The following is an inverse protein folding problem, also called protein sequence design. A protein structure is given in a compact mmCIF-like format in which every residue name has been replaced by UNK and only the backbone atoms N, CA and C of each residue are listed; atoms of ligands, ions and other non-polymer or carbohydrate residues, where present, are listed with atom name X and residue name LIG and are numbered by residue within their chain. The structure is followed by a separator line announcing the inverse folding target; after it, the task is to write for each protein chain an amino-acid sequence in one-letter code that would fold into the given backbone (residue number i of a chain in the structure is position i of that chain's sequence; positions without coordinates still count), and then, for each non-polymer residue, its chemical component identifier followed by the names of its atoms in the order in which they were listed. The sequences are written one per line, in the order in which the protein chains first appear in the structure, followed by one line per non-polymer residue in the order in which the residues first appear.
data_IF_391940292247
#
_entry.id   IF_391940292247
#
_cell.length_a   1.000
_cell.length_b   1.000
_cell.length_c   1.000
_cell.angle_alpha   90.00
_cell.angle_beta   90.00
_cell.angle_gamma   90.00
#
_symmetry.space_group_name_H-M   'P 1'
#
loop_
_entity.id
_entity.type
_entity.pdbx_description
1 polymer ?
#
# COMPACT_ATOMS: atom_id res chain seq x y z
N UNK A 1 -10.93 2.28 -14.44
CA UNK A 1 -11.82 1.98 -13.47
C UNK A 1 -10.75 1.14 -12.63
N UNK A 2 -10.90 1.32 -11.44
CA UNK A 2 -10.23 0.40 -10.83
C UNK A 2 -10.85 -0.43 -10.03
N UNK A 3 -10.05 -1.36 -9.95
CA UNK A 3 -10.41 -2.91 -9.54
C UNK A 3 -9.77 -3.42 -8.22
N UNK A 4 -10.42 -3.38 -7.18
CA UNK A 4 -10.05 -4.03 -5.64
C UNK A 4 -9.51 -5.67 -6.42
N UNK A 5 -8.69 -5.71 -5.77
CA UNK A 5 -7.95 -7.50 -6.03
C UNK A 5 -8.44 -7.87 -4.69
N UNK A 6 -9.10 -9.66 -5.20
CA UNK A 6 -9.59 -10.29 -4.27
C UNK A 6 -8.02 -10.88 -2.86
N UNK A 7 -8.93 -11.55 -1.56
CA UNK A 7 -8.39 -12.07 -1.02
C UNK A 7 -6.60 -12.84 -1.34
N UNK A 8 -5.45 -12.23 -0.87
CA UNK A 8 -5.69 -11.65 0.49
C UNK A 8 -5.40 -10.28 0.38
N UNK A 9 -5.60 -9.67 -0.56
CA UNK A 9 -4.94 -7.75 -0.76
C UNK A 9 -6.72 -7.32 -0.82
N UNK A 10 -7.69 -7.51 0.46
CA UNK A 10 -9.07 -6.76 -0.04
C UNK A 10 -9.26 -6.31 1.39
N UNK A 11 -7.85 -6.58 2.62
CA UNK A 11 -8.64 -6.44 3.94
C UNK A 11 -8.69 -4.47 4.21
N UNK A 12 -9.91 -4.58 4.81
CA UNK A 12 -10.64 -3.26 5.13
C UNK A 12 -9.49 -2.50 5.93
N UNK A 13 -8.34 -2.59 6.91
CA UNK A 13 -7.55 -2.58 8.05
C UNK A 13 -6.39 -1.99 6.79
N UNK A 14 -6.21 -2.49 5.74
CA UNK A 14 -4.69 -2.18 5.21
C UNK A 14 -4.83 -0.22 4.84
N UNK A 15 -3.58 -0.11 5.09
CA UNK A 15 -3.18 1.13 5.30
C UNK A 15 -2.65 1.97 4.39
N UNK A 16 -2.37 1.12 3.35
CA UNK A 16 -1.91 1.57 1.82
C UNK A 16 -2.63 0.16 0.75
N UNK A 17 -2.73 1.57 -0.44
CA UNK A 17 -2.96 0.49 -1.53
C UNK A 17 -1.57 0.71 -2.57
N UNK A 18 -1.55 -0.31 -3.06
CA UNK A 18 -0.84 -0.75 -4.54
C UNK A 18 -1.23 -0.67 -5.52
N UNK A 19 -1.31 0.34 -6.25
CA UNK A 19 -2.21 0.18 -8.28
C UNK A 19 -1.23 -0.22 -8.84
N UNK A 20 -1.92 -1.34 -9.55
CA UNK A 20 -1.01 -1.61 -10.41
C UNK A 20 -1.46 -0.89 -11.98
N UNK A 21 -0.41 -1.22 -12.81
CA UNK A 21 -0.73 -0.26 -14.24
C UNK A 21 -2.09 -0.69 -15.29
N UNK A 22 -2.63 -2.04 -14.93
CA UNK A 22 -3.32 -2.44 -15.38
C UNK A 22 -5.04 -1.96 -14.70
N UNK A 23 -4.76 -1.21 -13.51
CA UNK A 23 -5.81 -0.50 -12.52
C UNK A 23 -5.89 -1.59 -11.66
N UNK A 24 -5.60 -2.67 -11.37
CA UNK A 24 -5.80 -3.08 -9.98
C UNK A 24 -5.45 -2.63 -8.32
N UNK A 25 -6.35 -2.45 -7.24
CA UNK A 25 -5.77 -2.09 -5.93
C UNK A 25 -6.03 -3.18 -5.12
N UNK A 26 -4.58 -2.98 -4.39
CA UNK A 26 -4.12 -4.42 -3.65
C UNK A 26 -3.98 -3.23 -2.89
N UNK A 27 -4.54 -3.89 -1.78
CA UNK A 27 -4.65 -3.27 -0.04
C UNK A 27 -3.68 -4.05 0.93
N UNK A 28 -3.05 -3.32 0.71
CA UNK A 28 -1.65 -3.99 1.81
C UNK A 28 -1.66 -3.18 3.29
N UNK A 29 -0.75 -3.62 4.01
CA UNK A 29 -0.05 -3.04 5.26
C UNK A 29 1.26 -2.26 5.02
N UNK A 30 1.79 -1.77 5.42
CA UNK A 30 3.07 -0.72 5.19
C UNK A 30 4.03 -1.06 6.04
N UNK A 31 3.61 -2.11 7.37
CA UNK A 31 4.24 -2.86 8.46
C UNK A 31 5.03 -4.03 7.22
N UNK A 32 4.46 -4.93 6.91
CA UNK A 32 4.67 -6.07 6.21
C UNK A 32 5.40 -5.51 4.91
N UNK A 33 5.10 -4.82 3.73
CA UNK A 33 5.97 -3.95 3.05
C UNK A 33 7.23 -3.39 3.64
N UNK A 34 7.57 -2.78 5.06
CA UNK A 34 8.79 -2.79 5.02
C UNK A 34 9.48 -3.79 5.63
N UNK A 35 9.03 -4.81 6.68
CA UNK A 35 9.33 -5.68 7.04
C UNK A 35 10.29 -6.58 5.63
N UNK A 36 9.47 -6.76 4.57
CA UNK A 36 9.75 -7.75 3.68
C UNK A 36 10.53 -6.69 2.67
N UNK A 37 11.02 -5.58 2.96
CA UNK A 37 11.28 -4.35 1.85
C UNK A 37 12.42 -2.90 2.44
N UNK A 38 13.47 -2.85 2.57
CA UNK A 38 14.26 -1.83 2.75
C UNK A 38 14.12 -0.58 2.81
N UNK A 39 13.78 -0.46 1.09
CA UNK A 39 13.19 0.72 -0.03
C UNK A 39 11.51 0.92 0.63
N UNK A 40 10.69 0.16 1.00
CA UNK A 40 9.70 0.66 1.38
C UNK A 40 9.86 1.37 3.26
N UNK A 41 10.19 0.79 3.80
CA UNK A 41 10.81 0.98 4.96
C UNK A 41 11.61 2.52 5.01
N UNK A 42 12.04 2.59 4.15
CA UNK A 42 12.75 4.19 3.91
C UNK A 42 11.71 5.21 3.31
N UNK A 43 10.97 4.61 2.35
CA UNK A 43 9.84 5.44 1.55
C UNK A 43 8.99 5.76 3.08
N UNK A 44 8.82 4.84 3.42
CA UNK A 44 7.27 5.41 4.60
C UNK A 44 7.55 6.16 6.20
N UNK A 45 8.99 5.92 6.02
CA UNK A 45 9.75 6.68 7.42
C UNK A 45 10.03 8.51 6.73
N UNK A 46 9.56 8.66 5.59
CA UNK A 46 9.74 9.97 4.84
C UNK A 46 8.54 10.82 5.55
N UNK A 47 8.61 12.45 5.71
CA UNK A 47 7.78 13.06 6.45
C UNK A 47 6.86 12.86 5.34
N UNK A 48 5.50 13.07 5.97
CA UNK A 48 4.11 13.44 4.67
C UNK A 48 4.00 14.77 4.96
N UNK A 49 3.41 15.01 3.45
CA UNK A 49 3.48 16.43 3.16
C UNK A 49 1.97 16.93 4.41
N UNK A 50 1.78 18.07 5.00
CA UNK A 50 0.72 18.32 5.48
C UNK A 50 -0.20 17.94 4.61
N UNK A 51 -1.72 17.63 4.76
CA UNK A 51 -2.90 17.01 4.29
C UNK A 51 -3.50 18.83 4.43
N UNK A 52 -4.21 18.38 2.82
CA UNK A 52 -5.26 19.77 3.07
C UNK A 52 -6.33 19.77 3.99
#
# INVERSE_FOLDING_TARGET
MATCASAPFAHANADVILLSTDGVEFRVFTFFLSLASPFFESLFSLPQAPGP
#
